data_IF_457893349725
#
_entry.id   IF_457893349725
#
_cell.length_a   1.000
_cell.length_b   1.000
_cell.length_c   1.000
_cell.angle_alpha   90.00
_cell.angle_beta   90.00
_cell.angle_gamma   90.00
#
_symmetry.space_group_name_H-M   'P 1'
#
loop_
_entity.id
_entity.type
_entity.pdbx_description
1 polymer ?
#
# COMPACT_ATOMS: atom_id res chain seq x y z
N UNK A 1 13.79 11.82 43.95
CA UNK A 1 12.91 12.24 44.85
C UNK A 1 11.68 11.92 44.16
N UNK A 2 10.52 10.82 44.89
CA UNK A 2 9.29 10.64 44.28
C UNK A 2 8.51 11.78 44.23
N UNK A 3 7.75 11.66 43.24
CA UNK A 3 6.83 12.63 42.44
C UNK A 3 5.67 13.65 43.18
N UNK A 4 5.10 13.95 43.25
CA UNK A 4 4.11 14.63 43.72
C UNK A 4 3.09 13.63 43.53
N UNK A 5 2.85 12.48 42.19
CA UNK A 5 2.05 12.26 41.99
C UNK A 5 2.15 10.10 42.54
N UNK A 6 3.47 10.29 42.83
CA UNK A 6 3.64 8.81 43.21
C UNK A 6 3.31 9.26 44.88
N UNK A 7 3.37 10.31 45.05
CA UNK A 7 3.02 9.87 46.82
C UNK A 7 1.46 10.43 47.16
N UNK A 8 1.18 10.59 46.18
CA UNK A 8 -0.88 10.51 45.85
C UNK A 8 -1.37 9.07 45.89
N UNK A 9 -0.66 8.30 44.46
CA UNK A 9 -1.01 7.06 43.85
C UNK A 9 -0.92 5.69 46.11
N UNK A 10 0.34 6.20 46.47
CA UNK A 10 0.56 5.68 47.55
C UNK A 10 -0.29 5.62 48.68
N UNK A 11 -0.75 7.08 49.19
CA UNK A 11 -1.62 7.10 50.08
C UNK A 11 -3.07 7.18 49.53
N UNK A 12 -3.52 6.97 48.31
CA UNK A 12 -4.65 6.57 47.93
C UNK A 12 -4.73 5.05 48.05
N UNK A 13 -3.90 4.13 47.95
CA UNK A 13 -3.46 2.42 47.67
C UNK A 13 -3.95 2.01 48.97
N UNK A 14 -2.90 2.94 50.37
CA UNK A 14 -3.05 2.45 51.86
C UNK A 14 -4.15 2.67 52.36
N UNK A 15 -4.70 3.79 51.85
CA UNK A 15 -6.92 3.86 52.45
C UNK A 15 -7.67 2.54 52.14
N UNK A 16 -7.78 2.79 50.66
CA UNK A 16 -8.18 1.62 49.95
C UNK A 16 -7.98 0.18 50.40
N UNK A 17 -6.78 -0.28 50.88
CA UNK A 17 -6.65 -1.57 50.91
C UNK A 17 -7.60 -1.94 52.60
N UNK A 18 -7.67 -1.25 52.95
CA UNK A 18 -8.69 -1.54 54.98
C UNK A 18 -10.02 -2.06 54.57
N UNK A 19 -10.81 -1.63 53.53
CA UNK A 19 -12.12 -1.86 53.23
C UNK A 19 -12.55 -2.63 51.67
N UNK A 20 -11.38 -3.19 51.35
CA UNK A 20 -11.62 -4.23 49.79
C UNK A 20 -10.77 -5.76 49.65
N UNK A 21 -11.89 -6.06 48.94
CA UNK A 21 -11.58 -7.29 48.41
C UNK A 21 -10.11 -7.46 47.76
N UNK A 22 -9.61 -8.80 47.88
CA UNK A 22 -8.25 -8.58 46.72
C UNK A 22 -8.37 -8.58 45.22
N UNK A 23 -9.31 -9.47 45.07
CA UNK A 23 -9.96 -9.47 43.31
C UNK A 23 -10.46 -7.42 43.01
N UNK A 24 -11.36 -7.07 43.89
CA UNK A 24 -12.13 -5.90 43.58
C UNK A 24 -10.68 -4.69 43.87
N UNK A 25 -9.53 -4.47 44.73
CA UNK A 25 -8.74 -3.79 44.95
C UNK A 25 -7.59 -3.73 43.41
N UNK A 26 -7.35 -4.91 43.01
CA UNK A 26 -6.15 -4.59 42.03
C UNK A 26 -7.33 -4.11 40.88
N UNK A 27 -8.54 -4.30 40.23
CA UNK A 27 -9.24 -3.76 39.16
C UNK A 27 -9.19 -2.56 39.12
N UNK A 28 -9.93 -1.71 40.61
CA UNK A 28 -10.19 -0.57 41.23
C UNK A 28 -8.97 0.04 41.11
N UNK A 29 -8.10 0.03 41.60
CA UNK A 29 -5.98 0.36 41.55
C UNK A 29 -5.86 0.71 40.41
N UNK A 30 -5.55 -0.06 39.47
CA UNK A 30 -5.60 0.09 38.11
C UNK A 30 -6.08 0.90 37.14
N UNK A 31 -7.56 0.98 37.56
CA UNK A 31 -8.70 1.81 36.92
C UNK A 31 -7.78 3.46 37.09
N UNK A 32 -7.85 3.83 38.77
CA UNK A 32 -7.51 4.80 39.23
C UNK A 32 -5.93 5.04 38.80
N UNK A 33 -5.37 4.20 38.59
CA UNK A 33 -3.83 4.17 38.20
C UNK A 33 -3.68 4.52 36.70
N UNK A 34 -4.30 4.04 36.02
CA UNK A 34 -4.82 4.94 34.61
C UNK A 34 -5.53 6.07 34.42
N UNK A 35 -6.46 6.49 35.09
CA UNK A 35 -6.78 7.57 35.49
C UNK A 35 -5.97 8.80 35.89
N UNK A 36 -5.26 8.49 36.79
CA UNK A 36 -4.04 9.59 37.36
C UNK A 36 -2.74 9.80 36.09
N UNK A 37 -2.39 8.84 35.06
CA UNK A 37 -1.42 8.85 34.11
C UNK A 37 -1.95 9.24 33.04
N UNK A 38 -3.22 8.94 32.68
CA UNK A 38 -4.32 9.94 31.43
C UNK A 38 -4.13 11.08 31.61
N UNK A 39 -4.80 11.35 32.59
CA UNK A 39 -5.34 12.41 32.72
C UNK A 39 -5.26 13.16 34.07
N UNK A 40 -4.16 12.89 34.57
CA UNK A 40 -4.10 13.22 36.11
C UNK A 40 -4.73 14.86 36.45
N UNK A 41 -4.11 16.25 36.06
CA UNK A 41 -4.42 17.20 36.46
C UNK A 41 -6.13 17.21 36.20
N UNK A 42 -6.55 17.47 35.32
CA UNK A 42 -8.44 17.15 34.80
C UNK A 42 -9.25 16.25 36.13
N UNK A 43 -8.82 14.79 36.28
CA UNK A 43 -9.41 14.09 37.39
C UNK A 43 -8.89 14.56 38.67
N UNK A 44 -8.07 15.68 39.14
CA UNK A 44 -8.12 16.38 40.27
C UNK A 44 -9.04 17.48 40.46
N UNK A 45 -9.24 18.55 38.97
CA UNK A 45 -9.80 19.39 39.37
C UNK A 45 -11.28 19.39 38.93
N UNK A 46 -11.80 17.91 38.45
CA UNK A 46 -13.30 17.89 37.82
C UNK A 46 -13.36 16.40 38.37
N UNK A 47 -13.69 16.22 39.46
CA UNK A 47 -14.00 15.14 40.27
C UNK A 47 -15.05 13.78 39.24
N UNK A 48 -14.93 13.24 38.42
CA UNK A 48 -15.68 12.23 37.71
C UNK A 48 -15.31 10.69 38.52
N UNK A 49 -16.10 9.89 37.39
CA UNK A 49 -16.13 8.32 38.29
C UNK A 49 -14.56 7.74 37.83
N UNK A 50 -13.58 7.05 38.00
CA UNK A 50 -12.49 6.84 37.85
C UNK A 50 -12.45 5.90 35.94
N UNK A 51 -13.68 4.94 35.95
CA UNK A 51 -13.74 4.67 34.91
C UNK A 51 -14.23 6.01 33.82
N UNK A 52 -14.80 7.12 34.25
CA UNK A 52 -15.43 8.52 33.20
C UNK A 52 -13.69 8.75 33.02
N UNK A 53 -12.41 9.03 33.69
CA UNK A 53 -11.61 9.91 33.66
C UNK A 53 -10.60 8.65 32.55
N UNK A 54 -10.64 7.09 32.56
CA UNK A 54 -10.11 6.44 31.33
C UNK A 54 -10.82 6.15 30.01
N UNK A 55 -12.21 5.88 30.21
CA UNK A 55 -13.41 5.66 28.58
C UNK A 55 -13.92 7.43 28.38
N UNK A 56 -13.74 8.62 29.22
CA UNK A 56 -14.06 9.36 28.82
C UNK A 56 -15.21 9.81 29.76
N UNK A 57 -16.20 11.01 29.34
CA UNK A 57 -17.17 11.45 29.76
C UNK A 57 -18.37 10.47 29.23
N UNK A 58 -19.46 10.32 30.41
CA UNK A 58 -21.06 9.75 29.92
C UNK A 58 -20.91 8.51 29.12
N UNK A 59 -20.18 8.24 29.27
CA UNK A 59 -19.52 6.48 28.81
C UNK A 59 -20.41 5.19 28.74
N UNK A 60 -21.75 5.56 30.06
CA UNK A 60 -23.03 4.17 30.35
C UNK A 60 -24.25 4.82 29.46
N UNK A 61 -24.44 3.32 29.66
CA UNK A 61 -25.89 3.37 28.80
C UNK A 61 -26.77 4.81 29.67
N UNK A 62 -26.74 4.21 31.11
CA UNK A 62 -27.68 5.04 31.80
C UNK A 62 -27.14 6.74 31.94
N UNK A 63 -26.15 6.88 31.24
CA UNK A 63 -25.98 8.19 31.04
C UNK A 63 -26.69 9.33 29.93
N UNK A 64 -27.47 8.40 29.09
CA UNK A 64 -28.30 9.18 28.24
C UNK A 64 -27.57 9.78 26.98
N UNK A 65 -25.84 9.30 26.44
CA UNK A 65 -25.58 9.70 25.57
C UNK A 65 -25.36 8.64 24.38
N UNK A 66 -25.49 8.92 23.14
CA UNK A 66 -25.15 7.81 21.72
C UNK A 66 -24.18 7.39 21.85
N UNK A 67 -23.64 5.91 21.80
CA UNK A 67 -22.54 5.34 21.10
C UNK A 67 -22.03 5.87 20.00
N UNK A 68 -20.75 5.77 19.81
CA UNK A 68 -19.90 6.16 18.37
C UNK A 68 -20.25 5.06 17.96
N UNK A 69 -20.21 5.38 16.37
CA UNK A 69 -20.14 4.79 14.90
C UNK A 69 -19.53 3.37 15.01
N UNK A 70 -18.15 4.11 15.20
CA UNK A 70 -16.85 2.59 15.39
C UNK A 70 -17.14 1.70 16.19
N UNK A 71 -17.99 1.56 17.38
CA UNK A 71 -18.37 0.89 18.72
C UNK A 71 -19.15 -0.17 17.97
N UNK A 72 -20.30 0.01 16.92
CA UNK A 72 -21.16 -0.47 16.60
C UNK A 72 -21.12 -1.35 15.14
N UNK A 73 -20.40 -0.09 14.25
CA UNK A 73 -20.65 -0.57 12.98
C UNK A 73 -18.53 -1.21 12.58
N UNK A 74 -18.47 -2.08 13.03
CA UNK A 74 -16.95 -3.02 13.29
C UNK A 74 -15.98 -2.17 13.07
N UNK A 75 -15.88 -0.96 13.55
CA UNK A 75 -14.44 -0.23 13.79
C UNK A 75 -14.88 0.74 12.95
N UNK A 76 -15.85 1.02 12.00
CA UNK A 76 -16.00 1.85 11.00
C UNK A 76 -16.54 3.34 11.43
N UNK A 77 -15.67 4.44 11.67
CA UNK A 77 -16.04 5.81 11.60
C UNK A 77 -16.93 6.81 11.13
N UNK A 78 -18.18 5.91 10.83
CA UNK A 78 -19.16 6.61 9.26
C UNK A 78 -20.55 5.72 9.72
N UNK A 79 -21.43 6.50 9.47
CA UNK A 79 -23.04 6.23 9.32
C UNK A 79 -23.50 4.69 9.06
N UNK A 80 -24.04 3.90 9.51
CA UNK A 80 -23.90 2.55 8.99
C UNK A 80 -24.96 2.47 8.01
N UNK A 81 -24.79 1.40 6.85
CA UNK A 81 -26.05 1.17 6.06
C UNK A 81 -27.47 1.39 6.49
N UNK A 82 -28.37 1.64 6.14
CA UNK A 82 -29.55 2.13 6.26
C UNK A 82 -29.95 3.90 7.37
N UNK A 83 -28.87 3.97 7.17
CA UNK A 83 -28.89 5.65 8.36
C UNK A 83 -28.22 6.99 7.43
N UNK A 84 -28.37 7.63 7.68
CA UNK A 84 -28.02 9.09 7.17
C UNK A 84 -27.18 10.21 8.35
N UNK A 85 -26.24 10.54 7.81
CA UNK A 85 -26.13 11.75 8.43
C UNK A 85 -27.39 13.39 8.88
N UNK A 86 -27.72 13.05 10.04
CA UNK A 86 -28.91 13.92 10.08
C UNK A 86 -28.52 15.15 11.13
N UNK A 87 -28.23 14.95 11.80
CA UNK A 87 -27.27 16.26 13.30
C UNK A 87 -25.74 16.18 13.35
N UNK A 88 -25.77 17.52 13.37
CA UNK A 88 -24.74 17.58 14.12
C UNK A 88 -24.12 18.69 14.88
N UNK A 89 -23.02 18.96 15.98
CA UNK A 89 -22.37 19.76 16.36
C UNK A 89 -21.14 19.82 16.52
N UNK A 90 -20.46 21.14 16.96
CA UNK A 90 -18.75 21.14 17.34
C UNK A 90 -18.66 21.08 18.78
N UNK A 91 -17.45 20.82 18.89
CA UNK A 91 -16.52 20.93 20.43
C UNK A 91 -15.27 21.22 20.57
N UNK A 92 -14.80 22.71 20.58
CA UNK A 92 -13.85 22.59 20.27
C UNK A 92 -12.53 22.61 21.39
N UNK A 93 -11.09 22.51 21.13
CA UNK A 93 -10.18 22.27 21.87
C UNK A 93 -10.32 20.93 22.30
N UNK A 94 -10.79 19.90 20.74
CA UNK A 94 -10.18 18.68 20.74
C UNK A 94 -9.03 18.01 20.91
N UNK A 95 -8.49 17.19 21.85
CA UNK A 95 -7.27 16.64 22.05
C UNK A 95 -6.94 15.50 20.48
N UNK A 96 -8.01 15.20 20.49
CA UNK A 96 -8.33 13.98 19.27
C UNK A 96 -8.19 14.57 17.79
N UNK A 97 -8.21 16.09 17.72
CA UNK A 97 -7.92 16.53 16.31
C UNK A 97 -6.79 17.82 16.45
N UNK A 98 -6.14 17.67 17.80
CA UNK A 98 -4.83 18.49 17.71
C UNK A 98 -4.56 19.55 18.18
N UNK A 99 -5.48 19.84 19.14
CA UNK A 99 -6.38 21.07 20.11
C UNK A 99 -7.46 21.86 19.31
N UNK A 100 -8.03 21.05 17.63
CA UNK A 100 -9.33 22.25 16.79
C UNK A 100 -10.18 21.32 17.40
N UNK A 101 -11.57 22.03 16.34
CA UNK A 101 -12.88 21.32 16.97
C UNK A 101 -12.60 20.15 16.35
N UNK A 102 -13.54 19.45 16.92
CA UNK A 102 -14.18 18.05 16.53
C UNK A 102 -16.02 18.42 16.39
N UNK A 103 -16.06 17.68 15.17
CA UNK A 103 -17.72 17.51 15.22
C UNK A 103 -18.23 16.25 15.31
N UNK A 104 -18.96 16.55 15.98
CA UNK A 104 -19.69 15.10 16.00
C UNK A 104 -21.01 15.04 15.04
N UNK A 105 -20.74 14.06 14.40
CA UNK A 105 -22.25 13.99 13.49
C UNK A 105 -22.89 12.70 13.80
N UNK A 106 -24.71 12.67 14.36
CA UNK A 106 -25.52 11.54 14.62
C UNK A 106 -26.20 11.23 13.38
N UNK A 107 -25.82 10.03 13.02
CA UNK A 107 -26.46 8.98 12.42
C UNK A 107 -27.58 8.65 12.49
N UNK A 108 -28.69 9.23 11.89
CA UNK A 108 -30.29 8.69 12.05
C UNK A 108 -30.82 7.67 10.87
N UNK A 109 -31.44 6.71 12.05
CA UNK A 109 -32.42 5.49 11.33
C UNK A 109 -33.05 6.42 10.24
N UNK A 110 -33.36 5.29 8.79
CA UNK A 110 -33.79 6.01 8.37
C UNK A 110 -35.59 5.35 8.11
N UNK A 111 -36.56 5.85 8.05
CA UNK A 111 -37.72 5.42 7.95
C UNK A 111 -38.35 4.79 7.11
N UNK A 112 -37.86 3.21 7.10
CA UNK A 112 -37.73 1.95 6.41
C UNK A 112 -39.18 1.41 5.78
N UNK A 113 -40.16 1.69 6.89
CA UNK A 113 -41.45 1.37 6.75
C UNK A 113 -42.17 1.98 6.13
N UNK A 114 -42.18 3.55 6.78
CA UNK A 114 -43.18 4.42 6.31
C UNK A 114 -42.80 5.57 6.40
N UNK A 115 -43.60 7.02 6.59
CA UNK A 115 -43.20 8.39 6.40
C UNK A 115 -43.63 8.84 7.75
N UNK A 116 -43.24 10.29 7.80
CA UNK A 116 -43.30 10.83 9.02
C UNK A 116 -44.64 11.55 8.88
N UNK A 117 -45.76 11.43 9.69
CA UNK A 117 -47.11 12.10 10.18
C UNK A 117 -47.58 13.37 10.29
N UNK A 118 -47.84 14.17 9.74
CA UNK A 118 -48.47 15.35 9.97
C UNK A 118 -47.30 16.85 9.94
N UNK A 119 -46.16 16.36 8.87
CA UNK A 119 -45.48 17.47 9.24
C UNK A 119 -44.13 17.18 10.19
N UNK A 120 -44.15 16.04 10.96
CA UNK A 120 -43.23 15.54 11.79
C UNK A 120 -42.06 15.58 11.63
N UNK A 121 -40.86 15.51 11.70
CA UNK A 121 -39.55 15.28 11.38
C UNK A 121 -39.21 14.53 11.65
N UNK A 122 -39.79 13.27 12.68
CA UNK A 122 -39.66 11.66 12.86
C UNK A 122 -40.59 10.96 12.52
N UNK A 123 -40.47 9.48 12.52
CA UNK A 123 -41.25 8.56 11.97
C UNK A 123 -41.38 8.01 13.63
N UNK A 124 -42.70 7.45 13.63
CA UNK A 124 -42.90 6.54 14.96
C UNK A 124 -41.99 5.13 14.68
N UNK A 125 -41.65 4.68 15.87
CA UNK A 125 -41.21 3.81 16.47
C UNK A 125 -41.09 2.45 15.48
N UNK A 126 -42.30 2.43 15.02
CA UNK A 126 -42.66 1.17 14.12
C UNK A 126 -42.57 1.05 12.80
N UNK A 127 -42.02 2.09 12.14
CA UNK A 127 -41.39 3.02 11.14
C UNK A 127 -39.85 2.13 10.83
N UNK A 128 -39.22 1.72 11.49
CA UNK A 128 -37.36 1.68 11.69
C UNK A 128 -37.00 0.35 12.09
N UNK A 129 -36.11 -0.25 11.51
CA UNK A 129 -35.65 -1.69 11.77
C UNK A 129 -34.72 -1.26 13.59
N UNK A 130 -34.60 -0.40 13.87
CA UNK A 130 -33.20 -0.20 14.90
C UNK A 130 -34.04 -0.26 16.07
N UNK A 131 -33.48 -1.58 17.26
CA UNK A 131 -34.18 -1.40 18.28
C UNK A 131 -33.05 -1.22 19.18
N UNK A 132 -33.66 -0.29 20.21
CA UNK A 132 -33.08 0.81 21.42
C UNK A 132 -32.60 -0.69 22.28
N UNK A 133 -31.05 -0.17 22.31
CA UNK A 133 -30.24 -1.14 23.64
C UNK A 133 -29.10 -0.26 23.75
N UNK A 134 -28.74 -0.95 24.88
CA UNK A 134 -27.10 -0.19 24.88
C UNK A 134 -25.76 -1.18 24.25
N UNK A 135 -24.77 0.17 23.86
CA UNK A 135 -23.85 -0.71 23.20
C UNK A 135 -22.42 -1.44 24.05
N UNK A 136 -21.80 -2.14 23.32
CA UNK A 136 -21.09 -3.61 24.26
C UNK A 136 -20.83 -3.20 25.17
N UNK A 137 -21.16 -3.79 26.31
CA UNK A 137 -21.14 -4.19 27.84
C UNK A 137 -19.74 -4.57 27.93
N UNK A 138 -19.19 -3.79 29.38
CA UNK A 138 -17.82 -4.41 29.64
C UNK A 138 -16.78 -3.23 28.90
N UNK A 139 -17.25 -2.12 27.88
CA UNK A 139 -16.43 -1.51 26.98
C UNK A 139 -16.78 0.22 27.17
N UNK A 140 -15.17 0.65 26.64
CA UNK A 140 -15.36 2.46 26.96
C UNK A 140 -16.69 2.75 26.42
N UNK A 141 -17.31 2.59 25.54
CA UNK A 141 -18.61 3.31 25.09
C UNK A 141 -19.63 2.10 24.69
N UNK A 142 -20.27 1.93 26.42
CA UNK A 142 -21.79 1.31 26.45
C UNK A 142 -22.89 2.20 26.44
N UNK A 143 -22.85 3.65 25.87
CA UNK A 143 -24.00 4.65 25.54
C UNK A 143 -24.84 3.81 24.33
N UNK A 144 -26.00 4.80 24.47
CA UNK A 144 -27.72 4.35 23.52
C UNK A 144 -27.29 4.33 22.42
N UNK A 145 -27.98 3.09 21.80
CA UNK A 145 -27.87 3.11 20.64
C UNK A 145 -29.27 3.05 20.34
N UNK A 146 -30.03 4.30 19.36
CA UNK A 146 -31.61 3.92 19.01
C UNK A 146 -32.48 4.07 19.88
N UNK A 147 -32.26 5.19 20.61
CA UNK A 147 -32.61 5.73 22.53
C UNK A 147 -33.31 7.18 21.94
N UNK A 148 -32.30 7.77 21.14
CA UNK A 148 -32.32 9.20 21.14
C UNK A 148 -33.09 9.61 19.84
N UNK A 149 -34.51 10.31 19.94
CA UNK A 149 -34.27 10.65 18.89
C UNK A 149 -34.84 12.51 18.77
N UNK A 150 -33.80 13.07 17.93
CA UNK A 150 -33.53 14.26 17.94
C UNK A 150 -32.75 14.88 16.81
N UNK A 151 -32.50 16.11 16.37
CA UNK A 151 -31.51 16.16 15.62
C UNK A 151 -30.78 17.90 15.53
N UNK A 152 -29.82 17.77 16.31
CA UNK A 152 -29.39 19.17 15.80
C UNK A 152 -28.81 19.65 14.58
N UNK A 153 -28.94 20.88 14.20
CA UNK A 153 -28.00 20.94 13.02
C UNK A 153 -28.32 20.50 11.59
N UNK A 154 -28.66 20.60 10.44
CA UNK A 154 -29.12 19.91 9.36
C UNK A 154 -28.57 19.86 8.65
N UNK A 155 -28.01 18.29 8.85
CA UNK A 155 -27.53 17.48 7.42
C UNK A 155 -28.81 16.69 6.92
N UNK A 156 -28.72 16.53 5.38
CA UNK A 156 -29.53 16.08 4.46
C UNK A 156 -30.74 16.92 4.66
N UNK A 157 -31.13 18.57 4.54
CA UNK A 157 -32.32 18.88 4.64
C UNK A 157 -33.32 18.67 3.58
N UNK A 158 -33.07 18.15 2.51
CA UNK A 158 -34.15 17.26 1.71
C UNK A 158 -34.99 16.02 2.29
N UNK A 159 -34.22 15.55 3.39
CA UNK A 159 -34.76 14.92 4.05
C UNK A 159 -35.36 14.85 5.01
N UNK A 160 -36.79 15.16 4.96
CA UNK A 160 -37.96 15.54 6.05
C UNK A 160 -38.23 14.73 7.62
N UNK A 161 -37.45 13.35 7.14
CA UNK A 161 -38.07 12.24 8.06
C UNK A 161 -37.21 11.80 8.29
N UNK A 162 -36.67 11.22 9.66
CA UNK A 162 -35.97 10.68 10.10
C UNK A 162 -36.24 9.64 11.26
N UNK A 163 -35.71 8.66 12.01
CA UNK A 163 -35.71 7.80 12.68
C UNK A 163 -34.81 8.38 14.01
N UNK A 164 -34.83 7.12 15.17
CA UNK A 164 -33.48 7.73 16.26
C UNK A 164 -31.67 7.71 15.70
N UNK A 165 -31.52 8.06 16.93
CA UNK A 165 -29.62 8.19 16.41
C UNK A 165 -29.32 6.90 16.74
N UNK A 166 -28.63 6.29 15.99
CA UNK A 166 -28.36 5.13 15.71
C UNK A 166 -26.78 4.69 16.70
N UNK A 167 -26.20 6.03 15.72
CA UNK A 167 -24.68 6.14 16.47
C UNK A 167 -24.41 7.51 16.12
N UNK A 168 -22.70 7.99 16.65
CA UNK A 168 -22.37 9.37 16.48
C UNK A 168 -20.86 8.86 15.70
N UNK A 169 -20.60 9.16 14.46
CA UNK A 169 -19.42 10.07 13.80
C UNK A 169 -18.54 10.79 14.01
N UNK A 170 -17.56 10.81 14.69
CA UNK A 170 -16.71 11.65 14.93
C UNK A 170 -15.89 12.46 13.56
N UNK A 171 -15.74 13.71 13.68
CA UNK A 171 -14.51 14.48 12.47
C UNK A 171 -13.73 15.22 12.82
N UNK A 172 -13.08 15.45 12.74
CA UNK A 172 -11.67 16.73 12.38
C UNK A 172 -12.05 17.66 11.38
N UNK A 173 -12.66 17.42 10.46
CA UNK A 173 -13.35 18.37 9.28
C UNK A 173 -14.63 18.50 9.50
N UNK A 174 -15.11 20.07 9.19
CA UNK A 174 -16.70 20.15 9.23
C UNK A 174 -17.31 19.46 8.07
N UNK A 175 -18.32 18.83 8.66
CA UNK A 175 -18.91 17.88 8.16
C UNK A 175 -19.80 18.20 7.13
N UNK A 176 -19.97 19.67 6.63
CA UNK A 176 -20.68 19.93 5.53
C UNK A 176 -19.26 20.40 4.15
N UNK A 177 -18.38 19.33 4.69
CA UNK A 177 -17.00 19.41 3.47
C UNK A 177 -17.50 17.77 2.74
N UNK A 178 -18.49 16.91 3.31
CA UNK A 178 -18.46 15.56 3.13
C UNK A 178 -20.32 14.86 3.27
N UNK A 179 -20.42 15.42 3.99
CA UNK A 179 -22.49 15.36 3.83
C UNK A 179 -22.61 16.75 3.76
N UNK A 180 -23.98 16.83 3.62
CA UNK A 180 -25.17 18.00 2.70
C UNK A 180 -25.44 18.68 4.14
N UNK A 181 -24.70 19.41 4.97
CA UNK A 181 -24.82 20.08 6.19
C UNK A 181 -25.07 21.53 6.50
N UNK A 182 -25.78 22.01 7.06
CA UNK A 182 -25.63 23.80 7.24
C UNK A 182 -24.07 23.85 7.62
N UNK A 183 -23.94 25.00 7.60
CA UNK A 183 -22.79 25.70 8.00
C UNK A 183 -23.10 26.37 9.78
N UNK A 184 -24.04 26.69 9.49
CA UNK A 184 -24.29 27.07 11.42
C UNK A 184 -24.21 26.59 12.26
N UNK A 185 -23.29 26.40 12.99
CA UNK A 185 -22.58 25.75 13.85
C UNK A 185 -23.57 25.80 15.57
N UNK A 186 -24.05 24.80 15.87
CA UNK A 186 -24.31 24.10 17.25
C UNK A 186 -22.83 24.01 18.05
N UNK A 187 -22.87 24.48 19.27
CA UNK A 187 -21.63 24.31 20.00
C UNK A 187 -22.00 23.20 21.12
N UNK A 188 -20.96 22.59 21.72
CA UNK A 188 -21.24 21.66 22.70
C UNK A 188 -19.74 21.55 23.13
N UNK A 189 -19.17 22.00 24.03
CA UNK A 189 -18.18 21.90 24.42
C UNK A 189 -18.14 20.87 25.67
N UNK A 190 -19.05 20.41 26.25
CA UNK A 190 -19.35 19.59 27.39
C UNK A 190 -19.42 18.27 26.92
N UNK A 191 -19.59 18.06 25.36
CA UNK A 191 -19.01 16.58 25.00
C UNK A 191 -17.82 16.67 24.26
N UNK A 192 -16.68 17.31 24.32
CA UNK A 192 -15.15 17.54 23.63
C UNK A 192 -14.22 16.29 24.55
N UNK A 193 -14.72 15.57 25.24
CA UNK A 193 -14.76 14.19 25.82
C UNK A 193 -15.03 12.63 25.63
N UNK A 194 -16.42 12.93 24.89
CA UNK A 194 -16.70 12.04 24.97
C UNK A 194 -16.03 11.41 23.47
N UNK A 195 -15.65 9.83 23.98
CA UNK A 195 -14.50 9.22 22.61
C UNK A 195 -15.16 7.88 22.91
N UNK A 196 -15.00 6.75 22.19
CA UNK A 196 -14.51 5.48 22.09
C UNK A 196 -13.11 5.17 21.77
N UNK A 197 -12.27 3.46 22.26
CA UNK A 197 -11.57 3.29 22.23
C UNK A 197 -11.23 2.60 20.70
N UNK A 198 -12.49 2.98 19.79
CA UNK A 198 -11.75 2.81 18.28
C UNK A 198 -11.70 3.36 17.73
N UNK A 199 -11.78 5.19 17.97
CA UNK A 199 -11.64 6.15 17.41
C UNK A 199 -10.17 6.32 17.52
N UNK A 200 -9.32 6.80 16.76
CA UNK A 200 -8.00 6.88 16.57
C UNK A 200 -7.44 8.28 17.48
N UNK A 201 -6.62 7.94 18.10
CA UNK A 201 -5.96 9.07 18.90
C UNK A 201 -4.99 10.19 18.25
N UNK A 202 -4.57 11.26 18.13
CA UNK A 202 -3.77 12.56 17.79
C UNK A 202 -2.58 12.02 17.70
N UNK A 203 -2.01 11.48 16.27
CA UNK A 203 -0.62 10.64 15.96
C UNK A 203 0.15 11.99 14.91
N UNK A 204 1.00 10.98 14.37
CA UNK A 204 1.40 11.70 12.89
C UNK A 204 0.33 11.09 11.93
N UNK A 205 0.07 10.14 12.10
CA UNK A 205 -1.13 9.57 11.03
C UNK A 205 -2.42 10.50 11.16
N UNK A 206 -3.35 10.81 11.96
CA UNK A 206 -4.06 11.47 12.08
C UNK A 206 -4.25 12.83 11.33
N UNK A 207 -2.79 13.58 12.10
CA UNK A 207 -2.58 14.24 11.45
C UNK A 207 -2.51 14.77 10.28
N UNK A 208 -1.64 13.61 9.29
CA UNK A 208 -1.84 14.03 8.02
C UNK A 208 -3.16 13.33 7.03
N UNK A 209 -4.08 12.79 7.42
CA UNK A 209 -5.31 11.99 7.34
C UNK A 209 -6.13 13.52 7.53
N UNK A 210 -5.91 14.26 8.41
CA UNK A 210 -6.73 15.89 8.56
C UNK A 210 -6.20 16.46 7.56
N UNK A 211 -4.93 17.14 7.17
CA UNK A 211 -4.14 17.58 5.96
C UNK A 211 -4.95 16.67 4.26
N UNK A 212 -4.84 15.94 4.26
CA UNK A 212 -6.21 15.21 3.43
C UNK A 212 -7.40 15.21 3.23
N UNK A 213 -7.84 15.72 4.14
CA UNK A 213 -9.16 16.28 4.23
C UNK A 213 -10.17 15.16 5.00
N UNK A 214 -9.78 14.11 5.88
CA UNK A 214 -10.49 13.04 6.50
C UNK A 214 -11.12 12.50 5.56
N UNK A 215 -12.79 12.30 6.21
CA UNK A 215 -13.63 11.72 5.36
C UNK A 215 -13.76 12.06 4.08
N UNK A 216 -13.59 13.04 3.50
CA UNK A 216 -13.64 13.37 2.00
C UNK A 216 -11.99 13.15 1.04
N UNK A 217 -11.18 12.68 2.18
CA UNK A 217 -9.71 12.19 1.14
C UNK A 217 -10.04 10.85 0.46
N UNK A 218 -9.19 10.67 -0.42
CA UNK A 218 -9.57 9.60 -1.17
C UNK A 218 -9.33 7.98 -0.28
N UNK A 219 -8.84 8.04 0.67
CA UNK A 219 -8.63 7.02 1.74
C UNK A 219 -10.14 6.88 2.77
N UNK A 220 -11.37 7.92 2.21
CA UNK A 220 -12.57 7.61 2.84
C UNK A 220 -12.47 7.93 4.44
N UNK A 221 -13.19 6.94 4.97
CA UNK A 221 -13.62 7.30 6.79
C UNK A 221 -12.53 6.09 7.73
N UNK A 222 -12.15 6.60 8.66
CA UNK A 222 -11.11 5.37 9.44
C UNK A 222 -12.15 4.25 9.91
N UNK A 223 -10.89 3.03 9.89
CA UNK A 223 -11.54 1.87 10.01
C UNK A 223 -10.96 1.33 11.60
N UNK A 224 -11.38 1.17 12.55
CA UNK A 224 -10.86 0.75 13.70
C UNK A 224 -9.60 1.99 14.09
N UNK A 225 -8.82 1.45 15.52
CA UNK A 225 -8.22 2.05 15.83
C UNK A 225 -6.18 2.45 15.08
N UNK A 226 -5.83 3.15 15.83
CA UNK A 226 -4.23 3.65 14.95
C UNK A 226 -4.04 1.85 15.63
N UNK A 227 -2.81 0.80 14.83
CA UNK A 227 -1.86 0.06 15.29
C UNK A 227 -0.68 0.36 15.10
N UNK A 228 -0.01 -0.15 16.91
CA UNK A 228 1.51 0.34 16.60
C UNK A 228 2.27 -1.28 16.53
N UNK A 229 3.18 -1.49 15.55
CA UNK A 229 3.83 -2.55 15.35
C UNK A 229 5.06 -2.35 15.41
N UNK A 230 6.42 -3.43 15.04
CA UNK A 230 7.56 -3.37 16.08
C UNK A 230 8.39 -2.03 14.30
N UNK A 231 7.45 -2.14 13.43
CA UNK A 231 8.37 -1.20 11.99
C UNK A 231 7.38 0.08 11.87
N UNK A 232 6.44 0.12 13.29
CA UNK A 232 5.33 1.47 12.95
C UNK A 232 4.83 1.61 13.32
N UNK A 233 4.16 2.77 12.76
CA UNK A 233 2.53 3.00 13.43
C UNK A 233 1.51 2.61 11.84
N UNK A 234 0.39 1.87 11.87
CA UNK A 234 -0.71 1.94 10.68
C UNK A 234 -2.23 2.00 10.99
N UNK A 235 -2.63 2.63 10.37
CA UNK A 235 -4.27 2.80 10.41
C UNK A 235 -4.70 2.14 9.54
N UNK A 236 -6.27 1.94 9.39
CA UNK A 236 -6.80 1.82 8.37
C UNK A 236 -7.24 2.20 8.21
N UNK A 237 -8.19 2.12 6.98
CA UNK A 237 -9.22 3.09 6.11
C UNK A 237 -10.21 2.72 5.27
N UNK A 238 -11.36 2.80 4.74
CA UNK A 238 -12.17 1.61 3.72
C UNK A 238 -11.20 1.58 2.45
N UNK A 239 -10.89 2.68 1.78
CA UNK A 239 -9.90 2.47 0.59
C UNK A 239 -8.83 2.90 0.71
N UNK A 240 -8.19 2.38 1.64
CA UNK A 240 -6.44 2.58 2.01
C UNK A 240 -6.11 2.17 3.15
N UNK A 241 -4.70 2.32 3.66
CA UNK A 241 -3.91 2.32 4.76
C UNK A 241 -2.77 3.30 4.58
N UNK A 242 -2.71 4.06 6.18
CA UNK A 242 -1.31 4.92 6.04
C UNK A 242 -0.46 4.04 7.17
N UNK A 243 1.22 4.74 6.56
CA UNK A 243 1.92 4.11 7.41
C UNK A 243 2.69 5.04 7.92
N UNK A 244 3.22 4.73 9.18
CA UNK A 244 4.06 5.95 10.16
C UNK A 244 5.51 5.48 9.98
N UNK A 245 6.34 5.88 10.16
CA UNK A 245 7.56 5.81 10.85
C UNK A 245 8.74 7.17 11.24
N UNK A 246 9.03 7.01 12.33
CA UNK A 246 9.90 8.64 12.64
C UNK A 246 11.21 8.51 11.06
N UNK A 247 11.78 7.65 10.44
CA UNK A 247 12.38 7.80 9.45
C UNK A 247 11.59 7.73 7.93
N UNK A 248 10.79 7.11 7.63
CA UNK A 248 9.73 7.53 6.57
C UNK A 248 8.72 8.77 6.31
N UNK A 249 7.96 8.86 7.74
CA UNK A 249 7.08 10.18 7.22
C UNK A 249 5.62 8.85 7.34
N UNK A 250 4.76 9.62 7.21
CA UNK A 250 3.36 9.03 7.22
C UNK A 250 2.89 9.36 5.80
N UNK A 251 2.85 8.20 5.03
CA UNK A 251 2.38 7.86 3.52
C UNK A 251 1.21 6.95 3.73
N UNK A 252 0.66 7.34 2.89
CA UNK A 252 -0.87 6.30 1.99
C UNK A 252 -0.81 5.23 1.25
N UNK A 253 -1.10 4.27 0.66
CA UNK A 253 -1.46 3.30 0.29
C UNK A 253 -2.80 2.69 -0.65
N UNK A 254 -3.54 2.70 -1.46
CA UNK A 254 -4.76 2.34 -1.95
C UNK A 254 -4.53 1.47 -2.98
N UNK A 255 -5.70 1.20 -3.69
CA UNK A 255 -6.11 0.28 -4.77
C UNK A 255 -4.89 -0.47 -5.03
N UNK A 256 -4.47 -0.72 -5.98
CA UNK A 256 -3.62 -1.95 -6.53
C UNK A 256 -2.51 -2.04 -6.34
N UNK A 257 -1.91 -1.01 -5.58
CA UNK A 257 0.13 -0.75 -5.06
C UNK A 257 -0.55 -1.28 -3.68
N UNK A 258 -1.62 -0.77 -2.65
CA UNK A 258 -1.96 -1.31 -1.77
C UNK A 258 -2.20 -2.77 -1.38
N UNK A 259 -2.67 -3.28 -2.82
CA UNK A 259 -3.25 -4.81 -2.71
C UNK A 259 -2.30 -5.58 -2.97
N UNK A 260 -1.49 -5.46 -3.37
CA UNK A 260 0.04 -5.97 -3.85
C UNK A 260 0.80 -6.22 -2.84
N UNK A 261 0.82 -4.72 -2.18
CA UNK A 261 1.86 -4.54 -0.96
C UNK A 261 1.04 -5.46 0.27
N UNK A 262 0.30 -6.03 0.89
CA UNK A 262 -0.67 -6.55 1.19
C UNK A 262 -0.22 -8.39 1.14
N UNK A 263 -0.52 -8.50 0.11
CA UNK A 263 0.18 -9.65 -0.84
C UNK A 263 1.87 -9.77 -0.27
N UNK A 264 2.45 -9.00 -0.07
CA UNK A 264 3.86 -9.07 -0.12
C UNK A 264 4.43 -9.03 1.68
N UNK A 265 3.21 -9.29 2.62
CA UNK A 265 3.29 -9.07 4.23
C UNK A 265 4.04 -8.02 4.48
N UNK A 266 3.66 -6.99 3.81
CA UNK A 266 3.42 -5.15 4.15
C UNK A 266 4.89 -4.94 4.59
N UNK A 267 5.15 -4.42 5.72
CA UNK A 267 6.22 -3.72 6.24
C UNK A 267 7.10 -4.52 6.68
N UNK A 268 7.03 -5.83 6.65
CA UNK A 268 7.51 -7.29 7.15
C UNK A 268 8.12 -7.12 5.96
N UNK A 269 7.77 -6.98 4.19
CA UNK A 269 8.29 -7.52 2.87
C UNK A 269 10.01 -7.14 3.11
N UNK A 270 10.58 -7.39 1.84
CA UNK A 270 11.99 -6.78 1.16
C UNK A 270 11.65 -5.99 0.74
N UNK A 271 10.73 -4.93 0.93
CA UNK A 271 10.69 -3.42 0.46
C UNK A 271 10.80 -2.56 1.62
N UNK A 272 10.01 -2.94 2.79
CA UNK A 272 9.80 -1.97 4.28
C UNK A 272 8.80 -1.02 3.78
N UNK A 273 9.31 0.05 4.44
CA UNK A 273 7.51 1.01 4.86
C UNK A 273 7.30 1.45 3.46
N UNK A 274 6.27 2.08 3.07
CA UNK A 274 6.24 3.18 2.05
C UNK A 274 7.12 4.75 2.58
N UNK A 275 7.92 5.48 1.31
CA UNK A 275 8.45 6.89 1.31
C UNK A 275 7.63 7.42 0.55
N UNK A 276 6.71 7.49 -0.03
CA UNK A 276 5.77 8.02 -0.74
C UNK A 276 4.50 7.55 -0.38
N UNK A 277 3.44 8.62 -1.04
CA UNK A 277 2.29 8.38 -1.60
C UNK A 277 2.08 7.94 -2.52
N UNK A 278 0.42 6.84 -2.65
CA UNK A 278 0.54 6.42 -4.01
C UNK A 278 0.56 7.36 -5.04
N UNK A 279 1.15 7.59 -6.09
CA UNK A 279 1.41 8.48 -7.41
C UNK A 279 1.23 7.96 -9.01
N UNK A 280 0.23 8.69 -9.29
CA UNK A 280 0.52 8.63 -10.89
C UNK A 280 1.63 8.54 -11.62
N UNK A 281 2.07 7.34 -12.34
CA UNK A 281 3.62 7.50 -12.94
C UNK A 281 3.75 8.97 -13.91
N UNK A 282 5.26 8.85 -14.52
CA UNK A 282 5.42 9.74 -15.01
C UNK A 282 4.74 9.77 -16.76
N UNK A 283 5.03 8.65 -17.08
CA UNK A 283 4.16 8.55 -18.31
C UNK A 283 2.46 8.14 -18.73
N UNK A 284 2.09 8.72 -16.93
CA UNK A 284 0.81 8.79 -16.73
C UNK A 284 0.36 7.74 -17.24
N UNK A 285 0.10 6.52 -17.79
CA UNK A 285 -0.53 5.26 -17.74
C UNK A 285 -0.33 3.93 -16.78
N UNK A 286 0.15 4.54 -15.30
CA UNK A 286 0.21 3.79 -14.08
C UNK A 286 -0.33 4.44 -12.94
N UNK A 287 -0.10 3.64 -11.57
CA UNK A 287 0.26 3.99 -10.27
C UNK A 287 1.50 3.80 -9.96
N UNK A 288 2.43 4.13 -8.92
CA UNK A 288 3.23 3.57 -8.31
C UNK A 288 3.22 4.05 -7.02
N UNK A 289 4.15 3.33 -5.89
CA UNK A 289 4.44 4.01 -4.95
C UNK A 289 5.77 3.61 -4.33
N UNK A 290 7.29 4.22 -3.88
CA UNK A 290 8.44 3.62 -3.46
C UNK A 290 8.37 3.32 -2.06
N UNK A 291 8.97 2.44 -1.65
CA UNK A 291 9.68 1.69 -0.48
C UNK A 291 10.71 1.93 -0.04
N UNK A 292 11.39 1.78 1.16
CA UNK A 292 12.41 2.23 1.41
C UNK A 292 13.33 1.24 0.72
N UNK A 293 13.31 0.15 0.56
CA UNK A 293 14.08 -0.72 -0.74
C UNK A 293 13.62 -1.17 -1.83
N UNK A 294 12.54 -0.21 -2.46
CA UNK A 294 11.87 -0.73 -3.63
C UNK A 294 10.86 -0.12 -3.91
N UNK A 295 10.10 -0.50 -4.75
CA UNK A 295 9.19 0.30 -5.51
C UNK A 295 7.98 -0.85 -5.93
N UNK A 296 6.43 -0.33 -5.67
CA UNK A 296 5.12 -1.55 -6.13
C UNK A 296 4.67 -0.41 -8.00
N UNK A 297 4.50 -0.67 -8.73
CA UNK A 297 4.60 -0.78 -9.85
C UNK A 297 2.92 -1.11 -10.34
N UNK A 298 1.89 -0.52 -11.17
CA UNK A 298 0.69 -0.63 -11.77
C UNK A 298 0.41 -0.26 -12.92
N UNK A 299 0.49 -0.78 -14.24
CA UNK A 299 0.07 -0.38 -15.20
C UNK A 299 -1.57 -0.22 -15.18
N UNK A 300 -2.06 0.67 -16.14
CA UNK A 300 -3.28 0.42 -16.37
C UNK A 300 -4.21 -0.48 -16.95
N UNK A 301 -4.88 -1.07 -16.69
CA UNK A 301 -5.01 -2.52 -17.33
C UNK A 301 -4.31 -3.47 -17.23
N UNK A 302 -3.48 -3.54 -16.47
CA UNK A 302 -2.44 -4.21 -16.93
C UNK A 302 -2.15 -5.04 -14.99
N UNK A 303 -0.78 -5.80 -14.65
CA UNK A 303 -0.80 -6.55 -13.85
C UNK A 303 0.14 -5.54 -12.41
N UNK A 304 0.38 -5.81 -11.43
CA UNK A 304 1.13 -4.85 -10.53
C UNK A 304 2.34 -5.97 -9.77
N UNK A 305 3.61 -5.34 -10.19
CA UNK A 305 4.73 -6.21 -9.20
C UNK A 305 5.51 -5.19 -9.16
N UNK A 306 5.87 -5.50 -7.68
CA UNK A 306 7.35 -4.73 -7.35
C UNK A 306 8.66 -5.02 -7.62
N UNK A 307 9.96 -4.79 -7.15
CA UNK A 307 10.86 -4.35 -7.82
C UNK A 307 11.69 -4.04 -6.77
N UNK A 308 12.36 -4.52 -6.35
CA UNK A 308 13.98 -3.92 -5.23
C UNK A 308 15.00 -4.16 -5.40
N UNK A 309 16.14 -3.68 -4.53
CA UNK A 309 17.15 -3.56 -5.18
C UNK A 309 18.19 -3.48 -6.13
N UNK A 310 19.19 -4.09 -6.88
CA UNK A 310 19.85 -3.49 -8.11
C UNK A 310 19.53 -3.72 -9.28
N UNK A 311 18.30 -4.10 -9.29
CA UNK A 311 17.16 -4.58 -10.75
C UNK A 311 16.20 -3.31 -10.77
N UNK A 312 16.32 -2.57 -9.41
CA UNK A 312 15.11 -1.84 -9.09
C UNK A 312 15.80 -0.62 -9.25
N UNK A 313 16.81 -0.50 -8.78
CA UNK A 313 17.86 0.76 -9.06
C UNK A 313 18.45 0.90 -10.44
N UNK A 314 19.30 -0.10 -11.37
CA UNK A 314 19.52 0.11 -12.93
C UNK A 314 17.82 0.22 -13.46
N UNK A 315 16.84 -0.35 -13.23
CA UNK A 315 15.20 0.32 -13.73
C UNK A 315 15.35 1.74 -13.60
N UNK A 316 15.63 2.16 -12.81
CA UNK A 316 15.19 3.42 -12.32
C UNK A 316 16.23 4.27 -12.88
N UNK A 317 17.38 4.23 -12.94
CA UNK A 317 18.91 4.88 -13.68
C UNK A 317 18.33 5.11 -15.29
N UNK A 318 17.61 4.29 -15.75
CA UNK A 318 16.92 3.81 -16.98
C UNK A 318 15.66 4.62 -16.96
N UNK A 319 15.43 5.53 -16.74
CA UNK A 319 13.59 6.68 -16.32
C UNK A 319 12.97 5.47 -16.05
N UNK A 320 13.04 4.44 -15.49
CA UNK A 320 11.48 3.45 -15.29
C UNK A 320 10.68 3.44 -16.13
N UNK A 321 9.71 3.38 -15.48
CA UNK A 321 8.15 3.20 -16.51
C UNK A 321 7.96 4.09 -17.88
N UNK A 322 9.09 5.16 -17.45
CA UNK A 322 9.23 6.36 -18.85
C UNK A 322 10.31 6.22 -19.97
N UNK A 323 10.95 5.05 -19.41
CA UNK A 323 12.15 4.31 -20.04
C UNK A 323 12.15 3.30 -20.97
N UNK A 324 12.94 3.48 -21.86
CA UNK A 324 13.07 2.02 -22.47
C UNK A 324 12.49 0.53 -22.31
N UNK A 325 12.55 0.27 -20.95
CA UNK A 325 11.75 -1.03 -20.23
C UNK A 325 10.88 -1.11 -20.04
N UNK A 326 9.76 0.25 -20.26
CA UNK A 326 8.40 -0.08 -19.54
C UNK A 326 7.77 -0.13 -17.89
N UNK A 327 7.24 -1.22 -17.73
CA UNK A 327 6.42 -1.80 -17.05
C UNK A 327 7.05 -2.87 -16.67
N UNK A 328 7.73 -3.45 -15.31
CA UNK A 328 7.77 -4.93 -15.21
C UNK A 328 6.48 -5.50 -15.64
N UNK A 329 7.08 -6.73 -15.83
CA UNK A 329 5.57 -7.99 -16.31
C UNK A 329 5.84 -8.83 -15.41
N UNK A 330 7.00 -8.91 -14.42
CA UNK A 330 7.50 -10.15 -13.87
C UNK A 330 8.21 -9.40 -12.65
N UNK A 331 7.53 -9.68 -10.82
CA UNK A 331 8.66 -9.72 -10.04
C UNK A 331 10.20 -9.99 -10.22
N UNK A 332 11.24 -9.76 -9.56
CA UNK A 332 12.32 -10.38 -9.47
C UNK A 332 12.46 -11.65 -9.12
N UNK A 333 12.85 -12.52 -9.91
CA UNK A 333 13.14 -13.54 -9.91
C UNK A 333 14.68 -14.24 -10.11
N UNK A 334 14.76 -15.76 -9.00
CA UNK A 334 16.42 -15.80 -9.36
C UNK A 334 16.36 -16.89 -10.61
N UNK A 335 17.25 -16.25 -10.84
CA UNK A 335 18.16 -17.24 -11.79
C UNK A 335 18.42 -18.78 -11.26
N UNK A 336 18.32 -19.87 -12.52
CA UNK A 336 18.69 -21.03 -12.01
C UNK A 336 19.80 -20.99 -11.14
N UNK A 337 19.93 -22.59 -10.18
CA UNK A 337 20.57 -22.53 -9.72
C UNK A 337 22.25 -21.32 -9.09
N UNK A 338 21.06 -20.82 -9.01
CA UNK A 338 21.40 -19.39 -7.61
C UNK A 338 22.55 -18.39 -8.44
N UNK A 339 22.32 -18.74 -9.78
CA UNK A 339 23.30 -17.90 -10.87
C UNK A 339 23.13 -16.04 -10.72
N UNK A 340 22.32 -15.59 -9.87
CA UNK A 340 21.48 -14.38 -9.73
C UNK A 340 20.22 -14.34 -10.13
N UNK A 341 19.74 -12.93 -10.43
CA UNK A 341 18.53 -12.83 -10.61
C UNK A 341 17.84 -12.20 -11.67
N UNK A 342 16.39 -11.89 -12.16
CA UNK A 342 16.50 -10.91 -13.19
C UNK A 342 15.00 -10.65 -13.44
N UNK A 343 14.50 -9.57 -13.89
CA UNK A 343 13.28 -8.95 -14.06
C UNK A 343 12.98 -8.74 -15.53
N UNK A 344 11.57 -9.17 -16.25
CA UNK A 344 11.00 -9.02 -17.44
C UNK A 344 10.19 -7.55 -17.33
N UNK A 345 10.00 -7.05 -18.23
CA UNK A 345 9.53 -5.69 -18.52
C UNK A 345 8.76 -5.38 -19.71
N UNK A 346 7.78 -4.79 -20.37
CA UNK A 346 7.19 -4.47 -21.43
C UNK A 346 8.32 -4.50 -22.85
N UNK A 347 9.58 -3.87 -22.56
CA UNK A 347 9.86 -3.46 -23.36
C UNK A 347 11.35 -4.22 -23.85
N UNK A 348 11.75 -4.92 -22.63
CA UNK A 348 12.61 -6.18 -22.68
C UNK A 348 13.34 -6.51 -20.88
N UNK A 349 14.65 -7.01 -20.85
CA UNK A 349 14.56 -7.24 -19.62
C UNK A 349 16.21 -6.98 -18.94
N UNK A 350 15.98 -7.25 -17.32
CA UNK A 350 17.19 -7.12 -16.87
C UNK A 350 17.44 -8.19 -16.18
N UNK A 351 19.10 -8.36 -16.47
CA UNK A 351 19.57 -10.26 -15.82
C UNK A 351 20.44 -9.63 -15.17
N UNK A 352 20.84 -9.77 -13.84
CA UNK A 352 21.62 -9.92 -13.21
C UNK A 352 22.10 -11.02 -12.52
N UNK A 353 23.81 -11.36 -13.35
CA UNK A 353 24.59 -12.64 -13.26
C UNK A 353 24.73 -12.39 -11.75
N UNK A 354 25.20 -13.29 -10.74
CA UNK A 354 25.59 -13.02 -9.13
C UNK A 354 26.64 -12.55 -9.10
N UNK A 355 26.98 -11.50 -7.95
CA UNK A 355 28.39 -10.39 -8.38
C UNK A 355 28.67 -9.25 -9.28
N UNK A 356 27.44 -9.53 -10.34
CA UNK A 356 27.35 -8.51 -11.39
C UNK A 356 26.31 -7.69 -11.09
N UNK A 357 26.31 -6.02 -11.79
CA UNK A 357 25.61 -5.01 -11.87
C UNK A 357 24.46 -5.75 -13.01
N UNK A 358 23.13 -5.69 -12.84
CA UNK A 358 22.36 -5.94 -13.82
C UNK A 358 22.40 -5.13 -15.04
N UNK A 359 22.47 -6.59 -16.41
CA UNK A 359 23.08 -6.62 -17.72
C UNK A 359 21.39 -6.00 -18.76
N UNK A 360 21.24 -5.01 -19.40
CA UNK A 360 20.03 -4.53 -20.01
C UNK A 360 19.79 -5.23 -21.61
N UNK A 361 19.01 -5.81 -21.89
CA UNK A 361 18.65 -6.17 -23.04
C UNK A 361 17.07 -5.82 -23.32
N UNK A 362 17.51 -5.31 -24.69
CA UNK A 362 16.16 -4.32 -25.08
C UNK A 362 15.34 -4.87 -26.58
N UNK A 363 14.29 -4.44 -26.30
CA UNK A 363 13.75 -4.98 -28.08
C UNK A 363 13.92 -6.85 -28.97
N UNK A 364 14.41 -6.21 -29.85
CA UNK A 364 14.31 -7.78 -30.71
C UNK A 364 15.43 -8.94 -30.40
N UNK A 365 16.60 -8.29 -29.21
CA UNK A 365 17.67 -8.92 -29.07
C UNK A 365 17.09 -9.60 -27.67
N UNK A 366 16.08 -8.70 -27.07
CA UNK A 366 15.62 -9.52 -25.81
C UNK A 366 14.31 -10.36 -26.59
N UNK A 367 13.69 -10.44 -27.43
CA UNK A 367 13.21 -10.85 -27.80
C UNK A 367 14.16 -12.37 -28.54
N UNK A 368 14.79 -12.07 -28.91
CA UNK A 368 15.29 -13.09 -29.07
C UNK A 368 16.01 -14.06 -28.40
N UNK A 369 16.75 -13.74 -26.89
CA UNK A 369 17.45 -14.23 -25.80
C UNK A 369 15.99 -14.86 -25.25
N UNK A 370 14.89 -14.38 -25.16
CA UNK A 370 14.05 -15.08 -24.74
C UNK A 370 13.10 -16.46 -25.83
N UNK A 371 13.39 -16.45 -26.76
CA UNK A 371 13.13 -17.47 -28.20
C UNK A 371 13.94 -18.38 -27.81
N UNK A 372 15.02 -18.11 -27.25
CA UNK A 372 16.02 -19.48 -27.30
C UNK A 372 16.36 -19.82 -26.14
N UNK A 373 15.69 -19.66 -24.97
CA UNK A 373 15.61 -20.03 -23.60
C UNK A 373 16.22 -19.76 -22.60
N UNK A 374 16.32 -18.30 -22.70
CA UNK A 374 16.62 -17.23 -22.28
C UNK A 374 17.80 -17.41 -21.17
N UNK A 375 17.43 -17.71 -19.85
CA UNK A 375 19.33 -18.43 -18.62
C UNK A 375 19.25 -19.55 -19.23
N UNK A 376 18.57 -20.31 -19.69
CA UNK A 376 19.03 -21.59 -20.17
C UNK A 376 19.46 -22.30 -21.36
N UNK A 377 19.46 -20.82 -22.59
CA UNK A 377 19.73 -20.84 -23.21
C UNK A 377 20.97 -21.43 -23.78
N UNK A 378 21.72 -21.75 -25.35
CA UNK A 378 23.01 -22.11 -25.71
C UNK A 378 24.27 -21.25 -25.28
N UNK A 379 23.11 -19.64 -25.71
CA UNK A 379 24.57 -18.65 -25.20
C UNK A 379 24.67 -18.23 -23.95
N UNK A 380 24.24 -19.04 -23.20
CA UNK A 380 24.26 -19.11 -21.85
C UNK A 380 23.85 -17.52 -21.23
N UNK A 381 23.98 -16.73 -19.93
CA UNK A 381 23.80 -15.69 -19.33
C UNK A 381 24.33 -14.57 -20.18
N UNK A 382 23.60 -13.38 -20.16
CA UNK A 382 24.61 -12.12 -20.16
C UNK A 382 25.77 -11.68 -19.53
N UNK A 383 26.69 -11.10 -20.40
CA UNK A 383 27.92 -10.61 -19.91
C UNK A 383 28.15 -9.07 -19.87
N UNK A 384 27.38 -8.34 -21.03
CA UNK A 384 27.41 -6.93 -20.69
C UNK A 384 26.15 -6.52 -21.43
N UNK A 385 25.68 -5.30 -21.10
CA UNK A 385 24.31 -4.78 -21.87
C UNK A 385 25.09 -4.62 -23.39
N UNK A 386 23.87 -4.66 -23.91
CA UNK A 386 24.00 -4.89 -25.61
C UNK A 386 24.44 -3.36 -26.67
N UNK A 387 25.19 -3.71 -27.14
CA UNK A 387 25.71 -2.23 -27.74
C UNK A 387 25.86 -2.30 -28.94
N UNK A 388 26.39 -1.23 -29.84
CA UNK A 388 26.43 -1.01 -30.91
C UNK A 388 27.36 -1.56 -31.90
N UNK A 389 27.12 -2.16 -32.49
CA UNK A 389 28.50 -3.09 -33.69
C UNK A 389 28.27 -2.67 -35.19
N UNK A 390 29.79 -2.66 -35.92
CA UNK A 390 29.54 -2.73 -37.38
C UNK A 390 30.17 -3.84 -38.02
N UNK A 391 29.56 -4.25 -38.81
CA UNK A 391 30.39 -5.13 -39.72
C UNK A 391 31.77 -4.44 -40.60
N UNK A 392 32.60 -5.19 -41.16
CA UNK A 392 33.52 -4.59 -42.05
C UNK A 392 33.46 -3.79 -42.88
N UNK A 393 31.85 -3.85 -43.71
CA UNK A 393 31.62 -3.02 -44.99
C UNK A 393 31.09 -1.98 -44.20
N UNK A 394 31.03 -1.44 -42.70
CA UNK A 394 30.24 -0.25 -42.28
C UNK A 394 28.40 -0.39 -41.72
N UNK A 395 27.81 -1.94 -42.42
CA UNK A 395 26.79 -1.81 -42.11
C UNK A 395 26.64 -2.20 -40.76
N UNK A 396 25.90 -1.46 -39.84
CA UNK A 396 25.42 -0.75 -38.30
C UNK A 396 24.66 -2.28 -37.50
N UNK A 397 24.97 -2.32 -36.81
CA UNK A 397 23.97 -3.55 -35.89
C UNK A 397 24.20 -3.08 -34.41
N UNK A 398 23.48 -4.17 -33.55
CA UNK A 398 23.31 -4.29 -32.43
C UNK A 398 24.04 -5.48 -31.88
N UNK A 399 25.06 -5.45 -31.16
CA UNK A 399 25.54 -6.98 -30.42
C UNK A 399 25.01 -7.53 -29.12
N UNK A 400 24.66 -8.04 -28.44
CA UNK A 400 25.03 -8.88 -26.82
C UNK A 400 25.60 -9.62 -26.81
N UNK A 401 26.75 -9.70 -25.50
CA UNK A 401 27.62 -10.73 -25.49
C UNK A 401 27.18 -11.74 -24.52
N UNK A 402 27.53 -12.61 -24.43
CA UNK A 402 27.25 -13.70 -23.48
C UNK A 402 28.16 -14.77 -22.90
N UNK A 403 27.82 -15.17 -21.79
CA UNK A 403 28.52 -15.99 -21.47
C UNK A 403 29.30 -17.35 -22.20
N UNK A 404 27.92 -17.59 -23.17
CA UNK A 404 28.92 -19.08 -24.30
C UNK A 404 28.54 -18.45 -25.78
N UNK A 405 28.16 -17.35 -26.29
CA UNK A 405 27.56 -16.98 -27.28
C UNK A 405 27.33 -15.25 -27.17
N UNK A 406 26.50 -14.91 -28.38
CA UNK A 406 26.46 -13.54 -28.96
C UNK A 406 25.02 -13.84 -29.25
N UNK A 407 24.29 -12.46 -29.34
CA UNK A 407 23.04 -12.41 -29.99
C UNK A 407 23.40 -11.40 -30.49
N UNK A 408 23.16 -10.68 -32.16
CA UNK A 408 22.66 -9.81 -33.12
C UNK A 408 21.82 -9.22 -33.50
N UNK A 409 21.78 -7.94 -34.06
CA UNK A 409 20.56 -7.64 -34.71
C UNK A 409 21.12 -6.56 -36.09
N UNK A 410 20.98 -6.87 -37.18
CA UNK A 410 21.63 -6.10 -38.10
C UNK A 410 20.57 -4.86 -37.71
N UNK A 411 20.83 -3.72 -38.07
CA UNK A 411 19.70 -2.16 -38.31
C UNK A 411 18.88 -2.35 -39.24
N UNK A 412 17.79 -1.73 -39.38
CA UNK A 412 16.52 -2.06 -40.24
C UNK A 412 16.45 -4.02 -40.39
N UNK A 413 16.89 -4.73 -40.12
CA UNK A 413 16.49 -5.85 -40.23
C UNK A 413 15.50 -6.12 -39.19
N UNK A 414 14.05 -7.14 -39.24
CA UNK A 414 13.21 -7.16 -37.87
C UNK A 414 13.98 -8.49 -37.41
N UNK A 415 15.21 -9.09 -37.60
CA UNK A 415 15.16 -10.48 -36.77
C UNK A 415 16.71 -10.41 -35.94
N UNK A 416 16.64 -10.53 -34.83
CA UNK A 416 18.21 -11.00 -34.28
C UNK A 416 18.27 -12.32 -34.52
N UNK A 417 19.65 -12.70 -34.49
CA UNK A 417 20.31 -14.17 -34.67
C UNK A 417 21.25 -14.26 -33.33
N UNK A 418 21.03 -15.74 -32.98
CA UNK A 418 21.75 -16.30 -31.66
C UNK A 418 23.11 -17.25 -32.65
N UNK A 419 24.34 -16.57 -31.95
CA UNK A 419 25.31 -17.73 -32.40
C UNK A 419 26.43 -18.14 -31.04
N UNK A 420 26.67 -19.54 -31.32
CA UNK A 420 27.07 -20.13 -29.03
C UNK A 420 27.77 -21.17 -30.24
N UNK A 421 28.72 -22.15 -29.25
CA UNK A 421 29.24 -23.10 -29.17
C UNK A 421 30.55 -22.68 -29.99
N UNK A 422 31.26 -23.82 -30.70
CA UNK A 422 32.35 -23.42 -31.45
C UNK A 422 32.21 -22.40 -32.82
N UNK A 423 31.00 -22.79 -33.26
CA UNK A 423 31.15 -21.92 -34.09
C UNK A 423 30.96 -20.39 -33.58
N UNK A 424 30.38 -20.02 -32.44
CA UNK A 424 30.52 -18.81 -31.95
C UNK A 424 31.88 -18.28 -31.59
N UNK A 425 33.07 -19.63 -30.90
CA UNK A 425 34.59 -19.44 -30.58
C UNK A 425 35.12 -18.99 -32.16
N UNK A 426 35.20 -19.46 -33.10
CA UNK A 426 35.72 -19.51 -34.27
C UNK A 426 35.24 -18.12 -34.84
N UNK A 427 33.62 -17.61 -34.44
CA UNK A 427 33.37 -16.01 -35.17
C UNK A 427 34.32 -15.14 -34.31
N UNK A 428 33.91 -15.62 -33.22
CA UNK A 428 34.74 -14.48 -32.29
C UNK A 428 36.33 -14.05 -32.44
N UNK A 429 36.82 -15.14 -32.21
CA UNK A 429 38.41 -15.06 -32.61
C UNK A 429 38.90 -14.43 -34.06
N UNK A 430 37.83 -14.43 -34.82
CA UNK A 430 38.02 -13.79 -36.64
C UNK A 430 37.31 -12.23 -36.28
N UNK A 431 37.32 -11.94 -35.29
CA UNK A 431 36.49 -10.44 -34.90
C UNK A 431 35.33 -9.82 -34.89
N UNK A 432 34.45 -11.20 -34.75
CA UNK A 432 32.90 -11.36 -34.90
C UNK A 432 32.02 -10.75 -35.96
N UNK A 433 31.46 -9.87 -35.84
CA UNK A 433 31.19 -8.80 -36.95
C UNK A 433 31.78 -8.22 -37.80
N UNK A 434 32.93 -7.37 -36.98
CA UNK A 434 34.03 -6.99 -37.82
C UNK A 434 34.73 -7.41 -38.66
N UNK A 435 34.74 -8.81 -38.54
CA UNK A 435 35.28 -10.25 -39.60
C UNK A 435 34.79 -10.10 -41.08
N UNK A 436 35.62 -10.87 -41.34
CA UNK A 436 35.17 -11.46 -42.74
C UNK A 436 34.01 -11.69 -42.92
N UNK A 437 33.36 -12.45 -41.72
CA UNK A 437 31.70 -13.57 -42.06
C UNK A 437 31.02 -12.03 -41.91
N UNK A 438 30.90 -11.18 -41.39
CA UNK A 438 29.92 -10.33 -41.22
C UNK A 438 29.06 -10.62 -39.92
N UNK A 439 27.93 -10.21 -39.48
CA UNK A 439 26.82 -10.44 -38.88
C UNK A 439 25.89 -11.79 -38.95
N UNK A 440 25.88 -12.64 -38.43
CA UNK A 440 24.71 -14.15 -38.46
C UNK A 440 23.64 -13.24 -39.28
N UNK A 441 23.18 -14.26 -40.13
CA UNK A 441 22.11 -13.85 -40.84
C UNK A 441 20.72 -14.92 -40.35
N UNK A 442 21.35 -16.19 -39.77
CA UNK A 442 20.42 -17.04 -39.30
C UNK A 442 20.66 -17.83 -38.13
N UNK A 443 20.24 -18.01 -37.28
CA UNK A 443 20.71 -18.76 -35.60
C UNK A 443 21.53 -20.03 -36.51
N UNK A 444 22.06 -20.53 -34.75
CA UNK A 444 22.79 -21.72 -35.21
C UNK A 444 22.26 -22.85 -35.33
N UNK A 445 21.95 -23.54 -36.00
CA UNK A 445 20.84 -24.82 -36.69
C UNK A 445 21.70 -26.21 -36.42
N UNK A 446 20.99 -26.63 -35.67
CA UNK A 446 21.68 -28.56 -36.12
C UNK A 446 21.48 -28.99 -37.72
N UNK A 447 22.44 -29.60 -38.35
CA UNK A 447 22.24 -30.06 -39.83
C UNK A 447 22.63 -31.58 -39.72
N UNK A 448 22.46 -32.21 -40.60
CA UNK A 448 22.83 -33.69 -41.23
C UNK A 448 24.33 -33.13 -41.75
N UNK A 449 25.38 -33.24 -41.61
CA UNK A 449 26.48 -33.51 -42.69
C UNK A 449 26.84 -34.84 -43.43
N UNK A 450 27.93 -35.08 -44.28
CA UNK A 450 27.90 -36.17 -45.46
C UNK A 450 28.59 -37.43 -44.01
N UNK A 451 29.26 -36.69 -42.77
CA UNK A 451 30.26 -37.20 -41.98
C UNK A 451 29.58 -37.78 -40.74
N UNK A 452 28.50 -37.00 -40.48
CA UNK A 452 27.65 -37.13 -38.96
C UNK A 452 26.62 -35.81 -38.62
N UNK A 453 26.34 -35.55 -37.49
CA UNK A 453 25.66 -34.42 -37.42
C UNK A 453 26.46 -33.16 -37.36
N UNK A 454 25.62 -32.28 -37.57
CA UNK A 454 26.69 -30.89 -37.54
C UNK A 454 25.88 -30.05 -37.17
N UNK A 455 26.37 -28.92 -36.64
CA UNK A 455 26.32 -27.07 -36.74
C UNK A 455 26.05 -26.06 -37.83
N UNK A 456 25.35 -25.11 -38.30
CA UNK A 456 25.55 -24.19 -39.05
C UNK A 456 24.64 -23.22 -39.17
N UNK A 457 25.37 -22.34 -38.81
CA UNK A 457 25.32 -20.59 -39.10
C UNK A 457 25.51 -20.31 -40.45
N UNK A 458 24.47 -19.13 -41.06
CA UNK A 458 25.00 -18.36 -42.34
C UNK A 458 24.90 -16.37 -41.97
N UNK A 459 26.19 -16.10 -42.05
CA UNK A 459 26.74 -14.92 -42.21
C UNK A 459 26.58 -13.68 -43.29
N UNK A 460 26.67 -12.67 -42.94
CA UNK A 460 26.22 -11.28 -44.26
C UNK A 460 27.04 -11.91 -45.56
N UNK A 461 28.46 -12.72 -45.08
CA UNK A 461 29.29 -13.17 -46.51
C UNK A 461 29.74 -14.10 -45.89
N UNK A 462 29.44 -15.05 -45.64
CA UNK A 462 29.93 -16.40 -45.56
C UNK A 462 28.77 -17.61 -44.45
N UNK A 463 29.39 -18.68 -44.50
CA UNK A 463 28.59 -20.10 -43.91
C UNK A 463 29.61 -20.54 -42.73
N UNK A 464 29.37 -20.98 -41.70
CA UNK A 464 30.34 -21.64 -40.40
C UNK A 464 29.66 -22.94 -40.47
N UNK A 465 30.16 -24.20 -40.28
CA UNK A 465 29.70 -25.23 -40.33
C UNK A 465 30.48 -26.04 -39.24
N UNK A 466 29.97 -26.53 -38.13
CA UNK A 466 30.87 -27.41 -36.79
C UNK A 466 30.47 -28.80 -37.16
N UNK A 467 31.41 -29.44 -37.43
CA UNK A 467 31.03 -30.85 -37.43
C UNK A 467 31.46 -32.29 -36.66
N UNK A 468 30.39 -32.55 -35.57
CA UNK A 468 30.53 -32.90 -34.46
C UNK A 468 31.22 -34.35 -34.16
N UNK A 469 31.80 -34.78 -35.72
CA UNK A 469 32.10 -35.98 -34.97
C UNK A 469 33.39 -35.90 -35.53
N UNK A 470 34.34 -34.65 -36.15
CA UNK A 470 35.68 -34.63 -36.06
C UNK A 470 36.10 -32.79 -34.85
N UNK A 471 35.01 -32.10 -34.53
CA UNK A 471 35.17 -31.33 -33.42
C UNK A 471 35.85 -29.79 -34.54
N UNK A 472 35.65 -30.16 -35.79
CA UNK A 472 36.14 -29.14 -36.38
C UNK A 472 35.16 -28.31 -37.05
N UNK A 473 35.46 -26.81 -37.24
CA UNK A 473 34.51 -25.63 -37.73
C UNK A 473 35.59 -25.68 -39.52
N UNK A 474 34.61 -25.41 -39.68
CA UNK A 474 34.79 -25.17 -41.51
C UNK A 474 34.38 -23.65 -42.06
N UNK A 475 34.88 -22.38 -42.36
CA UNK A 475 34.58 -21.81 -42.57
C UNK A 475 34.63 -21.23 -43.87
N UNK A 476 33.61 -20.76 -44.81
CA UNK A 476 33.59 -20.38 -46.35
C UNK A 476 32.83 -18.97 -46.24
N UNK A 477 33.82 -18.71 -46.42
CA UNK A 477 33.21 -16.89 -47.37
C UNK A 477 33.13 -16.63 -48.95
N UNK A 478 31.90 -16.06 -49.00
CA UNK A 478 31.41 -15.56 -50.19
C UNK A 478 32.31 -14.67 -51.46
#
# INVERSE_FOLDING_TARGET
MTSPTERLATAASTVLSRRLSRRGFFARAAVVGSAVTANGLDYILHPGTAYASVCGSGNTCSSGWTAMCCTINHGVNQCPPGTFAGGWWKAEGANLCGGSARYYVDCQAECSHCGCPGGSHFCPEHCWDCKPHCAHHGTCDERRVCHNVFRYGQCELDRKCGGPVVCRAISCTPPWRWANCTTTAATDNFTVSHSAPCLPGWSHIQKRYTELGSQSSVLGTTVGREHVTEHGHTQHYEHGRMYWSRHTGAHYLDGSVLHHYLHLHQASSVLGLPVTDVETTRDKHGKRARFQHGGIYHQHGGETHALWGAIWHRWRDLDGTAGPLGYPTTEIRPLHQDQGDFARFTGGSLYRPKGRSPYLLLGEIAAKYHQLGAETSPVGLPTADQHPAVDAKGVAGTELLCAAGAITRITGRPQAHGVWGPIYTTWNDQGRAGGELGFPVTDVTDVTLPDGPGQQCTFEYGVATYDQTTGEVTVRTG
#
